data_IF_872097875546
#
_entry.id   IF_872097875546
#
_cell.length_a   1.000
_cell.length_b   1.000
_cell.length_c   1.000
_cell.angle_alpha   90.00
_cell.angle_beta   90.00
_cell.angle_gamma   90.00
#
_symmetry.space_group_name_H-M   'P 1'
#
loop_
_entity.id
_entity.type
_entity.pdbx_description
1 polymer ?
#
# COMPACT_ATOMS: atom_id res chain seq x y z
N UNK A 1 62.64 -49.39 -12.75
CA UNK A 1 61.36 -50.38 -13.85
C UNK A 1 60.25 -50.21 -13.70
N UNK A 2 59.35 -49.76 -14.17
CA UNK A 2 57.88 -49.70 -14.00
C UNK A 2 57.29 -50.84 -14.20
N UNK A 3 56.23 -50.74 -13.05
CA UNK A 3 54.99 -52.12 -13.56
C UNK A 3 53.62 -51.38 -13.75
N UNK A 4 53.16 -51.57 -14.90
CA UNK A 4 51.76 -50.85 -15.68
C UNK A 4 51.08 -51.96 -14.95
N UNK A 5 49.61 -51.73 -13.74
CA UNK A 5 48.96 -52.29 -13.51
C UNK A 5 47.90 -51.68 -14.91
N UNK A 6 47.67 -52.38 -15.29
CA UNK A 6 46.42 -52.58 -16.68
C UNK A 6 45.15 -52.35 -15.70
N UNK A 7 44.16 -51.34 -15.60
CA UNK A 7 43.27 -51.12 -14.86
C UNK A 7 42.14 -52.10 -15.66
N UNK A 8 41.28 -52.65 -15.23
CA UNK A 8 40.14 -53.45 -16.29
C UNK A 8 38.95 -52.53 -16.09
N UNK A 9 39.02 -52.03 -17.31
CA UNK A 9 37.46 -51.26 -17.54
C UNK A 9 36.39 -51.92 -17.81
N UNK A 10 36.32 -53.30 -18.04
CA UNK A 10 35.35 -53.61 -18.90
C UNK A 10 34.31 -54.15 -17.98
N UNK A 11 34.47 -54.36 -16.63
CA UNK A 11 33.56 -54.24 -15.13
C UNK A 11 33.21 -53.45 -14.85
N UNK A 12 33.15 -51.82 -15.47
CA UNK A 12 32.54 -50.90 -14.66
C UNK A 12 31.52 -50.59 -15.97
N UNK A 13 31.76 -50.49 -17.44
CA UNK A 13 30.65 -50.47 -18.42
C UNK A 13 29.95 -51.12 -18.28
N UNK A 14 29.83 -52.76 -18.20
CA UNK A 14 28.94 -53.50 -17.97
C UNK A 14 27.76 -52.83 -16.51
N UNK A 15 28.22 -52.60 -15.50
CA UNK A 15 27.59 -52.25 -14.36
C UNK A 15 26.73 -50.79 -14.49
N UNK A 16 27.27 -50.04 -15.48
CA UNK A 16 27.28 -48.42 -16.09
C UNK A 16 25.67 -48.77 -17.02
N UNK A 17 25.71 -49.50 -17.94
CA UNK A 17 25.03 -50.25 -18.63
C UNK A 17 24.18 -50.68 -18.27
N UNK A 18 24.15 -51.69 -16.78
CA UNK A 18 22.81 -52.52 -16.56
C UNK A 18 21.83 -51.48 -15.43
N UNK A 19 22.64 -50.30 -15.11
CA UNK A 19 21.85 -49.12 -14.17
C UNK A 19 20.77 -48.19 -14.80
N UNK A 20 21.55 -47.87 -16.54
CA UNK A 20 20.61 -47.50 -17.46
C UNK A 20 19.37 -48.38 -18.36
N UNK A 21 19.75 -49.87 -18.10
CA UNK A 21 18.37 -50.79 -18.30
C UNK A 21 17.04 -50.75 -17.37
N UNK A 22 17.97 -50.63 -16.13
CA UNK A 22 16.62 -51.13 -15.25
C UNK A 22 16.09 -49.54 -14.66
N UNK A 23 17.21 -48.22 -15.39
CA UNK A 23 16.04 -46.97 -15.04
C UNK A 23 15.22 -46.75 -16.38
N UNK A 24 15.36 -47.48 -17.73
CA UNK A 24 14.36 -47.97 -18.60
C UNK A 24 12.85 -48.59 -18.26
N UNK A 25 13.42 -49.62 -17.82
CA UNK A 25 12.30 -50.20 -17.03
C UNK A 25 11.60 -49.64 -15.50
N UNK A 26 12.00 -49.27 -15.52
CA UNK A 26 11.07 -48.07 -14.15
C UNK A 26 10.11 -47.25 -15.31
N UNK A 27 10.59 -46.41 -15.79
CA UNK A 27 10.43 -45.27 -16.40
C UNK A 27 9.11 -45.91 -17.12
N UNK A 28 9.29 -47.35 -17.98
CA UNK A 28 8.21 -47.82 -19.07
C UNK A 28 7.02 -48.78 -18.03
N UNK A 29 7.39 -48.64 -16.67
CA UNK A 29 6.58 -49.42 -15.61
C UNK A 29 5.86 -48.26 -14.90
N UNK A 30 5.98 -47.02 -14.91
CA UNK A 30 5.44 -45.90 -14.37
C UNK A 30 4.87 -45.33 -15.85
N UNK A 31 5.15 -45.58 -16.69
CA UNK A 31 3.63 -45.11 -17.88
C UNK A 31 2.56 -45.91 -18.15
N UNK A 32 3.20 -47.25 -17.83
CA UNK A 32 2.33 -47.93 -18.04
C UNK A 32 1.08 -48.20 -16.68
N UNK A 33 1.59 -47.79 -15.67
CA UNK A 33 0.82 -47.33 -14.43
C UNK A 33 -0.02 -46.18 -14.47
N UNK A 34 0.52 -44.93 -14.98
CA UNK A 34 -0.05 -43.88 -15.01
C UNK A 34 -1.49 -44.37 -16.48
N UNK A 35 -1.51 -45.19 -17.28
CA UNK A 35 -2.20 -45.42 -18.38
C UNK A 35 -3.42 -45.99 -17.56
N UNK A 36 -3.43 -46.73 -16.09
CA UNK A 36 -4.48 -47.85 -15.85
C UNK A 36 -5.11 -47.26 -14.71
N UNK A 37 -4.51 -45.87 -14.61
CA UNK A 37 -5.49 -44.90 -13.53
C UNK A 37 -6.78 -44.40 -14.27
N UNK A 38 -8.01 -45.01 -15.06
CA UNK A 38 -8.78 -44.12 -15.13
C UNK A 38 -9.15 -42.85 -13.97
N UNK A 39 -9.51 -41.91 -14.71
CA UNK A 39 -9.67 -40.57 -13.97
C UNK A 39 -11.24 -40.81 -14.05
N UNK A 40 -11.60 -41.61 -12.92
CA UNK A 40 -13.07 -41.58 -12.36
C UNK A 40 -13.30 -40.02 -12.05
N UNK A 41 -13.75 -39.43 -13.35
CA UNK A 41 -14.54 -38.37 -13.04
C UNK A 41 -15.91 -38.70 -12.01
N UNK A 42 -16.24 -38.18 -11.21
CA UNK A 42 -17.15 -37.88 -10.32
C UNK A 42 -19.03 -37.14 -11.02
N UNK A 43 -19.81 -37.90 -11.47
CA UNK A 43 -20.32 -37.49 -12.16
C UNK A 43 -21.73 -36.23 -11.25
N UNK A 44 -20.86 -36.19 -10.26
CA UNK A 44 -21.88 -35.36 -9.38
C UNK A 44 -21.00 -33.69 -9.15
N UNK A 45 -20.18 -33.70 -9.81
CA UNK A 45 -19.21 -31.96 -10.20
C UNK A 45 -19.83 -31.36 -11.04
N UNK A 46 -20.85 -31.62 -12.08
CA UNK A 46 -21.33 -31.25 -13.26
C UNK A 46 -22.50 -30.71 -13.19
N UNK A 47 -23.45 -31.09 -11.98
CA UNK A 47 -24.82 -30.20 -11.48
C UNK A 47 -24.70 -29.47 -10.60
N UNK A 48 -23.95 -28.37 -10.19
CA UNK A 48 -24.32 -26.79 -9.77
C UNK A 48 -24.29 -25.95 -10.56
N UNK A 49 -25.95 -25.65 -11.13
CA UNK A 49 -26.04 -24.79 -11.44
C UNK A 49 -26.61 -23.62 -10.96
N UNK A 50 -26.41 -22.83 -11.86
CA UNK A 50 -26.24 -21.19 -11.64
C UNK A 50 -27.40 -20.87 -11.32
N UNK A 51 -27.63 -20.81 -10.38
CA UNK A 51 -28.82 -19.42 -9.71
C UNK A 51 -28.69 -17.82 -10.04
N UNK A 52 -29.67 -17.30 -10.37
CA UNK A 52 -29.48 -16.28 -10.75
C UNK A 52 -30.08 -15.17 -10.08
N UNK A 53 -29.23 -14.13 -9.46
CA UNK A 53 -30.15 -13.49 -8.12
C UNK A 53 -30.10 -12.39 -8.80
N UNK A 54 -30.78 -11.10 -9.02
CA UNK A 54 -31.19 -10.07 -8.90
C UNK A 54 -30.08 -8.76 -8.59
N UNK A 55 -29.88 -7.97 -9.75
CA UNK A 55 -30.43 -6.30 -9.71
C UNK A 55 -29.40 -5.49 -8.71
N UNK A 56 -28.82 -5.22 -9.08
CA UNK A 56 -27.87 -4.02 -8.18
C UNK A 56 -26.45 -3.76 -8.12
N UNK A 57 -26.35 -2.88 -9.00
CA UNK A 57 -24.97 -2.12 -9.48
C UNK A 57 -23.91 -3.07 -10.90
N UNK A 58 -24.18 -2.40 -11.79
CA UNK A 58 -24.33 -3.28 -12.96
C UNK A 58 -22.72 -3.33 -13.12
N UNK A 59 -21.72 -2.51 -13.13
CA UNK A 59 -20.13 -2.54 -13.00
C UNK A 59 -19.45 -4.11 -13.24
N UNK A 60 -19.74 -4.31 -12.15
CA UNK A 60 -18.57 -5.44 -11.53
C UNK A 60 -19.13 -7.15 -11.80
N UNK A 61 -19.93 -7.47 -12.32
CA UNK A 61 -20.37 -9.28 -12.36
C UNK A 61 -19.41 -10.00 -13.48
N UNK A 62 -18.32 -9.56 -13.89
CA UNK A 62 -17.20 -10.44 -14.03
C UNK A 62 -15.79 -10.03 -13.43
N UNK A 63 -15.71 -8.98 -12.54
CA UNK A 63 -14.62 -9.04 -11.78
C UNK A 63 -14.25 -10.08 -10.42
N UNK A 64 -13.41 -10.75 -10.61
CA UNK A 64 -13.03 -11.48 -9.22
C UNK A 64 -13.21 -10.36 -8.25
N UNK A 65 -13.33 -11.14 -6.96
CA UNK A 65 -13.54 -10.13 -5.52
C UNK A 65 -12.21 -9.79 -5.42
N UNK A 66 -11.64 -10.66 -5.44
CA UNK A 66 -9.71 -10.19 -5.25
C UNK A 66 -9.26 -8.83 -5.88
N UNK A 67 -9.88 -8.71 -6.92
CA UNK A 67 -9.34 -7.48 -7.62
C UNK A 67 -10.07 -6.18 -7.38
N UNK A 68 -10.84 -6.09 -7.08
CA UNK A 68 -12.08 -5.51 -5.86
C UNK A 68 -11.40 -4.62 -4.90
N UNK A 69 -10.80 -5.68 -4.19
CA UNK A 69 -10.20 -5.55 -2.97
C UNK A 69 -8.49 -4.77 -3.18
N UNK A 70 -8.06 -5.25 -4.39
CA UNK A 70 -7.08 -4.64 -5.18
C UNK A 70 -7.03 -3.05 -5.67
N UNK A 71 -8.07 -3.28 -6.12
CA UNK A 71 -8.27 -1.46 -6.54
C UNK A 71 -9.02 -0.43 -5.57
N UNK A 72 -9.56 -1.08 -4.38
CA UNK A 72 -9.72 -0.16 -3.25
C UNK A 72 -8.39 0.37 -2.64
N UNK A 73 -7.27 -1.01 -2.57
CA UNK A 73 -6.55 -0.85 -2.00
C UNK A 73 -5.33 0.30 -2.51
N UNK A 74 -5.49 -0.02 -4.10
CA UNK A 74 -4.77 1.27 -4.75
C UNK A 74 -5.45 2.79 -4.64
N UNK A 75 -6.52 2.51 -4.56
CA UNK A 75 -6.85 3.96 -3.90
C UNK A 75 -6.75 4.68 -2.05
N UNK A 76 -6.73 3.26 -1.61
CA UNK A 76 -6.51 3.75 -0.18
C UNK A 76 -5.16 4.35 -0.44
N UNK A 77 -3.73 3.21 -0.88
CA UNK A 77 -2.41 4.09 -1.46
C UNK A 77 -2.18 5.51 -1.91
N UNK A 78 -2.76 5.87 -2.53
CA UNK A 78 -2.75 6.87 -3.51
C UNK A 78 -3.48 8.36 -2.05
N UNK A 79 -4.80 8.04 -1.69
CA UNK A 79 -5.20 8.93 -0.71
C UNK A 79 -4.05 8.85 0.98
N UNK A 80 -3.68 7.97 1.11
CA UNK A 80 -2.23 7.71 2.27
C UNK A 80 -1.35 8.89 1.42
N UNK A 81 -0.73 8.68 0.63
CA UNK A 81 0.38 9.62 -0.21
C UNK A 81 0.62 10.72 -0.52
N UNK A 82 -1.11 11.18 -1.00
CA UNK A 82 -1.57 12.51 -1.13
C UNK A 82 -1.38 13.22 -0.45
N UNK A 83 -2.36 12.58 0.87
CA UNK A 83 -1.81 13.29 2.38
C UNK A 83 -0.88 13.63 2.95
N UNK A 84 -0.04 12.74 2.93
CA UNK A 84 1.68 12.40 3.57
C UNK A 84 2.26 13.93 2.60
N UNK A 85 1.94 13.81 1.20
CA UNK A 85 2.83 15.09 0.17
C UNK A 85 2.58 16.12 0.54
N UNK A 86 1.24 16.54 1.23
CA UNK A 86 0.77 17.80 1.31
C UNK A 86 1.18 18.86 2.16
N UNK A 87 1.83 18.68 3.09
CA UNK A 87 2.66 19.26 4.05
C UNK A 87 3.75 20.22 3.30
N UNK A 88 5.04 18.75 3.23
CA UNK A 88 5.92 19.15 2.27
C UNK A 88 5.88 20.26 1.13
N UNK A 89 4.65 20.52 0.49
CA UNK A 89 4.74 21.32 -0.85
C UNK A 89 3.97 22.57 -0.18
N UNK A 90 2.79 22.43 0.50
CA UNK A 90 2.13 23.34 1.36
C UNK A 90 2.93 24.11 2.49
N UNK A 91 3.94 24.06 2.91
CA UNK A 91 4.80 24.62 3.91
C UNK A 91 5.84 25.89 3.11
N UNK A 92 6.15 25.51 1.70
CA UNK A 92 7.07 26.50 0.87
C UNK A 92 5.63 28.15 0.70
N UNK A 93 4.59 27.13 1.10
CA UNK A 93 3.53 28.59 0.79
C UNK A 93 2.94 29.15 2.49
N UNK A 94 3.59 28.62 3.19
CA UNK A 94 2.85 28.78 4.21
C UNK A 94 3.86 29.73 5.16
N UNK A 95 5.38 30.02 4.61
CA UNK A 95 6.32 30.27 5.53
C UNK A 95 7.07 31.13 4.62
N UNK A 96 7.70 32.09 5.26
CA UNK A 96 8.31 33.37 4.44
C UNK A 96 9.92 32.81 3.96
N UNK A 97 10.05 33.33 2.74
CA UNK A 97 11.81 32.89 2.69
C UNK A 97 12.90 33.37 3.23
N UNK A 98 13.83 33.13 3.92
CA UNK A 98 14.68 33.63 4.83
C UNK A 98 15.54 34.64 4.14
N UNK A 99 15.89 34.84 2.64
CA UNK A 99 16.54 35.49 2.28
C UNK A 99 16.49 37.02 2.29
N UNK A 100 15.13 37.21 2.93
CA UNK A 100 14.72 38.90 3.53
C UNK A 100 14.97 39.20 4.82
N UNK A 101 15.88 38.65 5.60
CA UNK A 101 16.29 38.66 6.80
C UNK A 101 17.85 39.60 6.96
N UNK A 102 18.36 38.60 6.26
CA UNK A 102 20.03 38.92 6.07
C UNK A 102 20.56 39.37 5.21
N UNK A 103 20.00 40.70 3.93
CA UNK A 103 20.21 41.38 3.35
C UNK A 103 19.97 43.00 3.43
N UNK A 104 20.91 43.16 5.18
CA UNK A 104 21.12 44.58 4.99
C UNK A 104 22.64 44.70 5.33
N UNK A 105 23.19 44.28 4.36
CA UNK A 105 24.67 44.95 3.81
C UNK A 105 24.79 45.20 2.56
N UNK A 106 25.38 46.05 2.13
CA UNK A 106 25.22 46.86 0.64
C UNK A 106 24.58 46.25 -0.34
N UNK A 107 23.27 47.07 -0.94
CA UNK A 107 23.41 48.22 -2.09
C UNK A 107 22.51 49.50 -2.30
N UNK A 108 23.35 50.87 -2.14
CA UNK A 108 22.67 51.95 -2.48
C UNK A 108 21.69 52.21 -1.01
N UNK A 109 22.33 53.58 -1.05
CA UNK A 109 21.37 54.75 -0.03
C UNK A 109 20.51 55.64 -0.44
N UNK A 110 19.54 55.01 -0.75
CA UNK A 110 17.89 56.37 -1.06
C UNK A 110 16.85 55.60 0.07
N UNK A 111 16.01 56.12 0.45
CA UNK A 111 14.72 56.37 0.94
C UNK A 111 14.07 55.54 1.97
N UNK A 112 14.18 56.37 3.07
CA UNK A 112 13.76 55.79 4.18
C UNK A 112 12.27 55.49 4.21
N UNK A 113 12.14 54.17 4.24
CA UNK A 113 10.55 53.31 3.90
C UNK A 113 10.02 52.84 5.03
N UNK A 114 9.50 54.01 5.54
CA UNK A 114 8.17 53.52 7.19
C UNK A 114 7.80 51.95 7.07
N UNK A 115 8.54 51.12 7.80
CA UNK A 115 8.28 49.77 7.92
C UNK A 115 6.53 49.48 7.87
N UNK A 116 6.09 49.52 6.35
CA UNK A 116 5.11 49.26 5.45
C UNK A 116 5.24 47.58 5.37
N UNK A 117 4.86 46.64 6.74
CA UNK A 117 5.01 45.00 6.30
C UNK A 117 4.31 45.26 4.65
N UNK A 118 5.12 44.54 3.55
CA UNK A 118 5.23 44.24 2.55
C UNK A 118 3.70 42.97 2.50
N UNK A 119 2.67 42.85 1.71
CA UNK A 119 1.33 42.18 1.43
C UNK A 119 1.55 41.19 1.83
N UNK A 120 0.95 40.45 3.22
CA UNK A 120 1.53 39.57 3.82
C UNK A 120 1.24 37.85 2.67
N UNK A 121 1.91 37.36 2.28
CA UNK A 121 1.59 36.57 1.25
C UNK A 121 1.61 34.62 2.25
N UNK A 122 2.86 34.98 3.29
CA UNK A 122 3.30 34.11 4.03
C UNK A 122 2.60 34.27 5.58
N UNK A 123 1.89 33.25 6.12
CA UNK A 123 1.12 33.45 7.35
C UNK A 123 1.92 33.29 8.78
N UNK A 124 3.28 32.15 8.38
CA UNK A 124 3.62 31.82 9.10
C UNK A 124 5.48 32.18 9.11
N UNK A 125 6.25 32.45 10.00
CA UNK A 125 7.88 33.29 10.38
C UNK A 125 8.27 31.90 11.59
N UNK A 126 8.42 31.34 10.60
CA UNK A 126 9.17 29.46 11.17
C UNK A 126 10.68 29.47 10.40
N UNK A 127 11.77 29.64 11.26
CA UNK A 127 13.11 29.14 10.87
C UNK A 127 12.95 27.54 10.13
N UNK A 128 14.13 27.80 9.62
CA UNK A 128 14.29 25.93 8.94
C UNK A 128 14.59 24.86 10.06
N UNK A 129 14.75 25.20 10.77
CA UNK A 129 14.96 23.97 11.89
C UNK A 129 13.66 23.63 12.30
N UNK A 130 12.87 24.82 12.76
CA UNK A 130 11.84 24.34 12.93
C UNK A 130 10.68 23.21 11.56
N UNK A 131 10.82 24.17 10.48
CA UNK A 131 10.49 23.31 9.36
C UNK A 131 10.43 22.21 9.04
N UNK A 132 12.02 21.52 9.38
CA UNK A 132 12.49 20.13 9.50
C UNK A 132 12.12 19.94 10.29
N UNK A 133 11.66 20.28 11.94
CA UNK A 133 11.34 19.14 12.66
C UNK A 133 9.70 18.82 12.51
N UNK A 134 8.77 19.81 11.83
CA UNK A 134 7.34 19.85 11.79
C UNK A 134 7.30 18.19 10.51
N UNK A 135 8.21 18.96 9.41
CA UNK A 135 8.54 17.59 8.33
C UNK A 135 8.84 16.20 8.97
N UNK A 136 9.75 16.32 9.66
CA UNK A 136 10.33 14.75 10.45
C UNK A 136 9.33 14.28 11.32
N UNK A 137 8.85 15.11 11.89
CA UNK A 137 8.12 14.56 13.00
C UNK A 137 6.79 13.32 12.20
N UNK A 138 6.62 13.22 11.81
CA UNK A 138 6.04 12.22 10.79
C UNK A 138 6.58 10.96 10.91
N UNK A 139 7.75 10.95 10.20
CA UNK A 139 8.46 9.88 10.57
C UNK A 139 9.11 8.90 12.14
N UNK A 140 9.08 9.89 12.90
CA UNK A 140 9.11 9.21 14.46
C UNK A 140 8.37 8.24 14.28
N UNK A 141 6.82 8.53 14.79
CA UNK A 141 5.45 8.28 14.96
C UNK A 141 5.52 7.07 13.79
N UNK A 142 5.83 7.05 12.51
CA UNK A 142 6.11 6.11 11.24
C UNK A 142 6.81 5.03 12.06
N UNK A 143 7.93 5.49 12.25
CA UNK A 143 8.50 4.11 12.29
C UNK A 143 8.40 3.63 13.98
N UNK A 144 7.89 4.39 14.84
CA UNK A 144 7.73 3.79 15.78
C UNK A 144 6.81 2.17 15.72
N UNK A 145 5.87 2.60 14.81
CA UNK A 145 4.56 1.37 14.66
C UNK A 145 4.61 1.05 13.28
N UNK A 146 5.38 0.66 12.53
CA UNK A 146 5.42 -0.04 11.28
C UNK A 146 6.10 -1.81 11.95
N UNK A 147 7.02 -1.64 12.87
CA UNK A 147 7.08 -2.73 13.45
C UNK A 147 6.14 -3.29 14.15
N UNK A 148 5.16 -3.04 14.71
CA UNK A 148 4.09 -3.30 15.43
C UNK A 148 2.96 -3.49 14.63
N UNK A 149 2.82 -3.19 13.52
CA UNK A 149 1.92 -2.93 12.72
C UNK A 149 1.35 -4.35 11.98
N UNK A 150 2.11 -5.30 11.71
CA UNK A 150 1.91 -6.53 11.25
C UNK A 150 1.47 -7.54 12.31
N UNK A 151 1.48 -7.35 13.79
CA UNK A 151 1.14 -8.11 14.85
C UNK A 151 -1.00 -7.26 14.93
N UNK A 152 -0.74 -6.07 14.66
CA UNK A 152 -2.40 -5.39 15.15
C UNK A 152 -2.88 -5.35 14.05
N UNK A 153 -2.66 -5.62 12.67
CA UNK A 153 -3.11 -6.27 11.39
C UNK A 153 -3.96 -7.84 11.29
N UNK A 154 -2.69 -8.76 12.27
CA UNK A 154 -3.43 -10.26 12.60
C UNK A 154 -4.23 -10.08 13.53
N UNK A 155 -3.97 -9.47 14.83
CA UNK A 155 -5.06 -9.25 15.37
C UNK A 155 -6.81 -8.96 15.98
N UNK A 156 -6.79 -7.55 15.03
CA UNK A 156 -7.76 -6.49 14.89
C UNK A 156 -8.23 -6.34 13.38
N UNK A 157 -7.44 -7.08 12.60
CA UNK A 157 -8.23 -7.73 11.50
C UNK A 157 -6.95 -6.87 10.51
N UNK A 158 -6.79 -6.95 9.31
CA UNK A 158 -6.02 -6.02 8.55
C UNK A 158 -6.66 -5.06 7.77
N UNK A 159 -8.27 -5.45 7.17
CA UNK A 159 -8.96 -4.40 6.82
C UNK A 159 -9.02 -2.88 7.17
N UNK A 160 -9.45 -3.04 8.73
CA UNK A 160 -9.71 -2.35 9.97
C UNK A 160 -8.23 -1.47 10.30
N UNK A 161 -7.10 -2.07 10.78
CA UNK A 161 -6.01 -1.45 10.35
C UNK A 161 -5.24 -0.62 9.20
N UNK A 162 -5.25 -0.96 7.87
CA UNK A 162 -5.63 -0.10 6.83
C UNK A 162 -5.96 0.89 6.80
N UNK A 163 -7.48 0.44 7.05
CA UNK A 163 -8.52 1.80 6.46
C UNK A 163 -8.65 2.90 7.64
N UNK A 164 -8.62 2.34 8.76
CA UNK A 164 -8.95 3.16 10.02
C UNK A 164 -7.60 3.57 10.03
N UNK A 165 -6.40 2.99 10.06
CA UNK A 165 -5.06 3.90 10.11
C UNK A 165 -5.12 4.84 9.11
N UNK A 166 -5.61 5.35 7.81
CA UNK A 166 -6.05 6.07 6.50
C UNK A 166 -6.93 7.22 7.07
N UNK A 167 -8.06 6.55 7.99
CA UNK A 167 -8.99 7.41 8.44
C UNK A 167 -8.75 8.20 9.61
N UNK A 168 -7.86 7.75 10.66
CA UNK A 168 -7.35 9.07 11.64
C UNK A 168 -6.47 9.73 11.31
N UNK A 169 -5.45 9.23 9.95
CA UNK A 169 -4.75 10.14 9.44
C UNK A 169 -5.29 11.47 8.52
N UNK A 170 -6.39 11.10 7.82
CA UNK A 170 -7.50 12.10 7.76
C UNK A 170 -7.81 13.11 8.27
N UNK A 171 -8.75 12.48 9.44
CA UNK A 171 -9.42 13.15 10.46
C UNK A 171 -8.46 14.49 10.76
N UNK A 172 -6.93 13.91 11.20
CA UNK A 172 -6.10 14.71 11.51
C UNK A 172 -5.36 15.80 10.81
N UNK A 173 -5.83 15.29 9.39
CA UNK A 173 -5.06 15.91 7.96
C UNK A 173 -6.28 17.47 8.38
N UNK A 174 -7.49 17.31 8.51
CA UNK A 174 -8.14 18.34 8.54
C UNK A 174 -7.91 19.18 9.46
N UNK A 175 -7.66 18.37 10.77
CA UNK A 175 -7.42 19.98 11.82
C UNK A 175 -5.68 19.84 11.37
N UNK A 176 -4.97 19.52 10.50
CA UNK A 176 -4.07 20.47 10.16
C UNK A 176 -3.64 21.84 10.49
N UNK A 177 -4.55 22.56 9.57
CA UNK A 177 -5.36 23.92 8.90
C UNK A 177 -5.04 25.01 10.41
N UNK A 178 -5.89 24.51 11.47
CA UNK A 178 -6.18 24.51 12.63
C UNK A 178 -4.97 24.58 13.86
N UNK A 179 -4.68 23.53 13.75
CA UNK A 179 -3.28 23.50 14.34
C UNK A 179 -2.59 24.31 14.64
N UNK A 180 -2.02 24.35 12.81
CA UNK A 180 -1.05 25.22 12.60
C UNK A 180 -1.27 26.67 13.16
N UNK A 181 -2.35 27.48 13.12
CA UNK A 181 -2.72 28.58 13.21
C UNK A 181 -2.49 28.70 14.87
N UNK A 182 -2.91 27.71 15.78
CA UNK A 182 -2.85 27.80 17.24
C UNK A 182 -1.28 28.25 17.64
N UNK A 183 -0.77 26.60 17.40
CA UNK A 183 0.91 26.90 17.95
C UNK A 183 1.73 25.38 17.15
N UNK A 184 2.61 26.04 16.69
CA UNK A 184 3.33 24.79 15.70
C UNK A 184 4.15 23.61 16.33
N UNK A 185 3.86 24.06 18.02
CA UNK A 185 4.17 22.33 18.54
C UNK A 185 3.01 21.29 18.64
N UNK A 186 1.94 21.83 18.48
CA UNK A 186 0.40 21.47 18.33
C UNK A 186 0.56 20.38 17.25
N UNK A 187 0.91 21.32 15.93
CA UNK A 187 1.09 20.62 14.34
C UNK A 187 2.44 19.41 14.78
N UNK A 188 3.38 19.29 15.30
CA UNK A 188 3.97 18.46 15.34
C UNK A 188 3.56 17.56 16.47
N UNK A 189 2.86 17.52 17.42
CA UNK A 189 1.92 16.40 17.89
C UNK A 189 1.12 15.67 16.60
N UNK A 190 0.45 16.30 16.43
CA UNK A 190 -0.67 16.04 15.06
C UNK A 190 0.05 15.88 14.16
N UNK A 191 1.47 15.81 13.85
CA UNK A 191 2.12 15.14 12.73
C UNK A 191 2.48 13.37 12.75
N UNK A 192 3.11 13.68 14.14
CA UNK A 192 3.56 12.20 15.05
C UNK A 192 2.64 11.28 15.21
N UNK A 193 1.13 11.39 15.57
CA UNK A 193 -0.07 10.64 15.33
C UNK A 193 -0.60 10.35 14.09
N UNK A 194 -0.39 10.96 13.09
CA UNK A 194 -0.56 10.85 11.67
C UNK A 194 0.28 9.86 11.45
N UNK A 195 1.82 9.99 11.73
CA UNK A 195 2.48 9.09 11.58
C UNK A 195 2.75 7.58 11.50
N UNK A 196 2.01 7.66 13.13
CA UNK A 196 1.40 6.60 14.28
C UNK A 196 0.33 5.65 13.30
N UNK A 197 -0.47 6.47 13.19
CA UNK A 197 -1.65 6.04 12.54
C UNK A 197 -1.17 5.56 10.69
N UNK A 198 -0.81 5.89 10.09
CA UNK A 198 0.00 5.62 8.87
C UNK A 198 0.96 4.52 8.98
N UNK A 199 1.66 4.47 9.64
CA UNK A 199 3.03 3.32 9.84
C UNK A 199 2.22 2.02 9.38
N UNK A 200 1.39 1.62 10.17
CA UNK A 200 0.92 -0.13 9.86
C UNK A 200 0.46 -0.47 8.64
N UNK A 201 -0.08 0.73 7.41
CA UNK A 201 -0.57 0.15 6.45
C UNK A 201 0.25 -0.43 5.21
N UNK A 202 1.44 -0.67 5.27
CA UNK A 202 2.14 -1.50 4.82
C UNK A 202 1.92 -3.17 5.20
N UNK A 203 2.46 -3.16 6.39
CA UNK A 203 2.19 -4.69 7.11
C UNK A 203 0.79 -4.66 7.18
N UNK A 204 -0.24 -4.16 7.16
CA UNK A 204 -1.47 -4.46 7.01
C UNK A 204 -2.27 -5.20 6.24
N UNK A 205 -1.41 -4.20 4.74
CA UNK A 205 -1.87 -4.64 3.52
C UNK A 205 -1.09 -5.72 2.56
N UNK A 206 -0.21 -6.12 3.36
CA UNK A 206 0.68 -6.93 3.38
C UNK A 206 0.16 -8.69 3.90
N UNK A 207 -0.21 -8.41 5.14
CA UNK A 207 -1.65 -9.54 5.80
C UNK A 207 -2.58 -9.49 5.17
N UNK A 208 -3.40 -8.67 4.52
CA UNK A 208 -4.56 -8.45 3.61
C UNK A 208 -4.15 -9.65 2.27
N UNK A 209 -3.20 -9.14 1.89
CA UNK A 209 -2.95 -9.69 0.61
C UNK A 209 -2.42 -11.18 0.73
N UNK A 210 -1.86 -11.69 1.85
CA UNK A 210 -1.81 -13.48 2.03
C UNK A 210 -3.08 -14.14 2.28
N UNK A 211 -4.42 -13.01 2.52
CA UNK A 211 -6.03 -13.81 2.69
C UNK A 211 -6.35 -13.67 0.98
N UNK A 212 -6.22 -12.44 0.25
CA UNK A 212 -6.64 -12.51 -0.73
C UNK A 212 -6.42 -12.75 -2.32
N UNK A 213 -5.08 -13.13 -2.29
CA UNK A 213 -3.82 -12.88 -3.43
C UNK A 213 -3.48 -14.96 -3.54
N UNK A 214 -3.59 -15.28 -4.38
CA UNK A 214 -3.34 -16.98 -4.77
C UNK A 214 -1.83 -16.58 -4.49
N UNK A 215 -0.90 -17.31 -5.02
CA UNK A 215 0.98 -17.65 -4.90
C UNK A 215 1.29 -17.59 -6.05
N UNK A 216 0.25 -17.45 -7.50
CA UNK A 216 0.32 -17.14 -9.07
C UNK A 216 0.22 -16.10 -8.92
N UNK A 217 -0.22 -15.19 -8.48
CA UNK A 217 -0.89 -13.58 -8.64
C UNK A 217 0.11 -12.52 -7.96
N UNK A 218 0.65 -12.97 -6.59
CA UNK A 218 1.20 -12.46 -5.50
C UNK A 218 2.33 -11.47 -6.04
N UNK A 219 2.97 -12.00 -6.86
CA UNK A 219 4.62 -10.95 -7.84
C UNK A 219 3.61 -9.79 -8.60
N UNK A 220 2.14 -9.95 -8.61
CA UNK A 220 1.24 -8.87 -9.92
C UNK A 220 0.65 -7.95 -9.12
N UNK A 221 -0.17 -8.60 -8.38
CA UNK A 221 -1.81 -7.61 -7.49
C UNK A 221 -1.04 -6.42 -6.63
N UNK A 222 -0.17 -7.40 -5.85
CA UNK A 222 0.28 -6.28 -4.64
C UNK A 222 1.17 -5.10 -4.56
N UNK A 223 2.04 -5.10 -6.04
CA UNK A 223 2.43 -4.23 -6.25
C UNK A 223 1.79 -3.37 -7.10
N UNK A 224 0.77 -3.87 -8.29
CA UNK A 224 -0.17 -3.08 -8.85
C UNK A 224 -1.15 -2.08 -7.87
N UNK A 225 -1.76 -2.86 -6.71
CA UNK A 225 -2.42 -2.04 -6.05
C UNK A 225 -1.38 -1.22 -5.32
N UNK A 226 0.01 -1.18 -5.06
CA UNK A 226 0.88 -0.08 -4.01
C UNK A 226 1.24 0.87 -5.05
N UNK A 227 1.41 0.91 -6.44
CA UNK A 227 1.54 1.76 -7.37
C UNK A 227 0.47 2.89 -7.31
N UNK A 228 -0.52 2.90 -5.99
CA UNK A 228 -1.22 4.09 -5.92
C UNK A 228 -0.28 4.86 -4.97
N UNK A 229 0.62 4.85 -4.83
CA UNK A 229 1.83 5.93 -4.18
C UNK A 229 2.23 6.17 -4.79
N UNK A 230 2.80 5.81 -6.32
CA UNK A 230 3.79 7.13 -6.87
C UNK A 230 2.36 7.88 -7.39
N UNK A 231 1.21 7.37 -8.08
CA UNK A 231 0.03 7.99 -8.49
C UNK A 231 -0.03 9.10 -7.56
N UNK A 232 -0.03 8.67 -6.23
CA UNK A 232 -0.26 10.07 -5.06
C UNK A 232 0.51 10.77 -5.46
N UNK A 233 1.71 10.70 -5.56
CA UNK A 233 2.33 11.78 -5.55
C UNK A 233 2.61 12.67 -6.42
N UNK A 234 2.54 11.92 -7.85
CA UNK A 234 2.84 12.56 -9.06
C UNK A 234 0.83 13.71 -9.09
N UNK A 235 0.20 13.35 -9.09
CA UNK A 235 -0.93 14.11 -8.95
C UNK A 235 -1.07 15.33 -7.83
N UNK A 236 -0.77 14.47 -6.41
CA UNK A 236 -0.74 15.77 -5.39
C UNK A 236 0.11 17.24 -5.27
N UNK A 237 1.28 16.57 -6.43
CA UNK A 237 2.20 17.86 -5.86
C UNK A 237 1.85 18.56 -6.85
N UNK A 238 1.00 18.89 -7.74
CA UNK A 238 0.64 20.31 -8.75
C UNK A 238 -0.41 20.69 -8.24
N UNK A 239 -0.88 19.42 -7.51
CA UNK A 239 -2.30 20.13 -7.51
C UNK A 239 -2.39 20.67 -5.66
N UNK A 240 -1.62 20.48 -5.23
CA UNK A 240 -1.16 21.14 -3.78
C UNK A 240 -0.66 22.28 -4.33
N UNK A 241 0.32 22.28 -4.74
CA UNK A 241 1.20 24.06 -5.41
C UNK A 241 -0.44 24.81 -5.86
N UNK A 242 -0.86 24.21 -6.80
CA UNK A 242 -2.33 25.22 -7.35
C UNK A 242 -3.28 25.46 -6.50
N UNK A 243 -3.50 25.12 -5.48
CA UNK A 243 -4.29 24.88 -4.32
C UNK A 243 -3.96 26.06 -3.68
N UNK A 244 -2.48 26.38 -3.20
CA UNK A 244 -2.40 26.80 -1.99
C UNK A 244 -2.18 28.43 -2.36
N UNK A 245 -1.65 28.51 -4.02
CA UNK A 245 -2.04 29.76 -4.82
C UNK A 245 -3.46 30.14 -4.85
N UNK A 246 -4.17 29.59 -5.44
CA UNK A 246 -6.08 29.80 -5.68
C UNK A 246 -6.73 29.48 -4.62
N UNK A 247 -6.91 28.79 -3.15
CA UNK A 247 -7.43 28.05 -2.26
C UNK A 247 -8.65 29.07 -2.23
N UNK A 248 -9.64 28.53 -2.26
CA UNK A 248 -10.87 28.70 -1.03
C UNK A 248 -11.30 29.74 -0.23
N UNK A 249 -9.86 29.02 1.24
CA UNK A 249 -9.69 29.35 2.37
C UNK A 249 -8.36 30.03 2.54
N UNK A 250 -8.17 31.10 1.48
CA UNK A 250 -6.87 31.62 1.76
C UNK A 250 -5.46 30.94 1.37
N UNK A 251 -5.62 29.92 0.11
CA UNK A 251 -4.22 29.36 -0.29
C UNK A 251 -4.26 28.12 0.47
N UNK A 252 -3.12 27.82 1.21
CA UNK A 252 -2.65 26.63 1.80
C UNK A 252 -3.95 25.55 2.19
N UNK A 253 -4.54 25.87 3.38
CA UNK A 253 -5.68 25.71 3.91
C UNK A 253 -6.40 24.16 3.16
N UNK A 254 -6.22 24.92 1.99
CA UNK A 254 -7.57 24.44 1.42
C UNK A 254 -7.40 22.58 0.42
N UNK A 255 -5.72 22.59 0.54
CA UNK A 255 -5.29 21.00 0.37
C UNK A 255 -5.41 20.18 1.70
N UNK A 256 -5.17 20.50 2.28
CA UNK A 256 -5.70 19.82 3.39
C UNK A 256 -7.15 19.70 3.73
N UNK A 257 -7.68 20.11 3.37
CA UNK A 257 -9.50 20.28 3.37
C UNK A 257 -9.74 18.76 2.46
N UNK A 258 -9.12 18.99 1.04
CA UNK A 258 -9.46 18.87 -0.01
C UNK A 258 -9.48 16.56 0.33
N UNK A 259 -8.01 16.87 0.50
CA UNK A 259 -7.27 15.34 0.37
C UNK A 259 -7.91 14.70 2.04
N UNK A 260 -7.85 15.76 2.92
CA UNK A 260 -8.38 15.08 3.99
C UNK A 260 -10.29 14.44 3.85
N UNK A 261 -11.19 14.92 3.42
CA UNK A 261 -12.18 15.17 2.77
C UNK A 261 -12.46 13.53 2.01
N UNK A 262 -11.68 13.61 1.05
CA UNK A 262 -11.89 12.58 0.13
C UNK A 262 -11.04 11.31 0.43
N UNK A 263 -10.12 11.53 1.82
CA UNK A 263 -9.65 10.46 1.87
C UNK A 263 -10.70 9.65 3.14
N UNK A 264 -11.36 10.25 4.06
CA UNK A 264 -12.73 10.70 4.50
C UNK A 264 -13.77 9.54 3.84
N UNK A 265 -14.15 9.94 2.91
CA UNK A 265 -15.32 8.89 1.59
C UNK A 265 -14.47 7.96 1.04
N UNK A 266 -13.03 8.06 1.00
CA UNK A 266 -12.60 6.74 0.43
C UNK A 266 -12.92 5.40 2.00
N UNK A 267 -12.36 5.83 3.04
CA UNK A 267 -12.52 5.11 4.38
C UNK A 267 -14.15 4.75 4.06
N UNK A 268 -15.34 5.50 3.38
CA UNK A 268 -16.92 5.29 4.17
C UNK A 268 -16.54 4.13 3.38
N UNK A 269 -16.08 4.55 1.56
CA UNK A 269 -16.53 3.30 0.55
C UNK A 269 -15.60 1.62 1.29
N UNK A 270 -14.41 2.28 1.61
CA UNK A 270 -13.55 1.24 2.08
C UNK A 270 -14.07 0.01 3.18
N UNK A 271 -15.03 0.60 4.13
CA UNK A 271 -16.04 0.18 5.13
C UNK A 271 -16.79 -0.67 4.30
N UNK A 272 -17.96 -0.26 2.98
CA UNK A 272 -18.26 -1.57 2.35
C UNK A 272 -17.29 -2.50 1.49
N UNK A 273 -16.37 -2.23 0.62
CA UNK A 273 -16.07 -3.28 -0.21
C UNK A 273 -14.97 -3.75 0.18
N UNK A 274 -14.34 -3.54 1.75
CA UNK A 274 -12.99 -4.03 1.92
C UNK A 274 -13.38 -5.56 2.63
N UNK A 275 -13.24 -6.46 2.66
CA UNK A 275 -13.38 -7.37 3.67
C UNK A 275 -12.58 -7.86 4.18
N UNK A 276 -11.94 -8.68 5.43
CA UNK A 276 -10.48 -9.29 6.29
C UNK A 276 -10.29 -10.55 5.31
N UNK A 277 -11.40 -11.46 5.15
CA UNK A 277 -11.06 -12.68 3.84
C UNK A 277 -12.08 -12.73 3.21
N UNK A 278 -11.74 -13.83 2.43
CA UNK A 278 -12.77 -13.86 0.79
C UNK A 278 -13.96 -14.95 1.83
N UNK A 279 -14.09 -15.60 2.68
CA UNK A 279 -14.95 -15.92 3.49
C UNK A 279 -16.05 -15.38 4.24
N UNK A 280 -15.57 -14.29 4.68
CA UNK A 280 -16.57 -12.89 5.05
C UNK A 280 -17.14 -12.29 3.70
N UNK A 281 -16.86 -12.35 2.66
CA UNK A 281 -17.45 -11.60 1.17
C UNK A 281 -19.07 -11.82 1.12
N UNK A 282 -19.79 -11.16 1.54
CA UNK A 282 -21.03 -11.51 1.16
C UNK A 282 -21.44 -12.14 -0.41
N UNK A 283 -20.74 -11.44 -1.77
CA UNK A 283 -21.03 -11.97 -3.07
C UNK A 283 -19.92 -12.01 -3.38
N UNK A 284 -18.79 -12.97 -3.00
CA UNK A 284 -17.83 -13.76 -3.45
C UNK A 284 -18.36 -14.84 -4.23
N UNK A 285 -18.09 -15.58 -5.65
CA UNK A 285 -18.52 -16.56 -6.69
C UNK A 285 -18.38 -17.74 -5.80
N UNK A 286 -18.69 -18.95 -5.61
CA UNK A 286 -18.59 -20.23 -4.97
C UNK A 286 -17.39 -20.72 -5.82
N UNK A 287 -17.24 -20.62 -6.81
CA UNK A 287 -15.79 -20.86 -7.63
C UNK A 287 -14.58 -20.51 -7.06
N UNK A 288 -14.58 -18.55 -7.57
CA UNK A 288 -13.56 -18.22 -6.41
C UNK A 288 -13.25 -18.47 -5.16
N UNK A 289 -13.98 -18.79 -4.47
CA UNK A 289 -13.84 -18.63 -2.85
C UNK A 289 -12.98 -19.90 -3.29
N UNK A 290 -13.52 -21.32 -3.61
CA UNK A 290 -12.90 -22.83 -3.69
C UNK A 290 -11.54 -22.71 -4.62
N UNK A 291 -11.52 -21.86 -4.96
CA UNK A 291 -10.12 -21.84 -5.91
C UNK A 291 -9.13 -20.59 -4.93
N UNK A 292 -9.49 -20.21 -3.99
CA UNK A 292 -8.33 -18.80 -2.81
C UNK A 292 -8.39 -20.20 -2.24
N UNK A 293 -9.53 -21.01 -1.50
CA UNK A 293 -8.59 -21.75 -0.30
C UNK A 293 -8.31 -23.30 -1.11
N UNK A 294 -8.01 -23.37 -1.95
CA UNK A 294 -7.10 -24.55 -2.51
C UNK A 294 -5.58 -23.63 -2.93
N UNK A 295 -5.36 -22.24 -3.08
CA UNK A 295 -4.45 -21.66 -3.45
C UNK A 295 -3.80 -21.36 -2.76
N UNK A 296 -4.41 -20.75 -1.64
CA UNK A 296 -3.99 -19.69 -0.56
C UNK A 296 -3.51 -20.97 0.27
N UNK A 297 -2.14 -20.77 1.33
CA UNK A 297 -1.43 -21.87 1.84
C UNK A 297 -2.35 -21.70 3.42
N UNK A 298 -3.11 -22.67 3.94
CA UNK A 298 -3.59 -22.20 5.62
C UNK A 298 -2.32 -21.79 6.32
N UNK A 299 -3.09 -20.38 7.05
CA UNK A 299 -1.81 -20.27 7.95
C UNK A 299 -2.07 -21.04 9.25
N UNK A 300 -0.10 -21.05 9.97
CA UNK A 300 0.22 -21.93 10.88
C UNK A 300 -1.08 -21.15 11.93
N UNK A 301 -1.89 -22.17 12.73
CA UNK A 301 -2.37 -22.04 13.81
C UNK A 301 -1.12 -21.44 14.98
N UNK A 302 -1.75 -20.10 15.74
CA UNK A 302 -0.60 -19.88 16.70
C UNK A 302 -1.45 -20.10 18.26
#
# INVERSE_FOLDING_TARGET
>A
MMNKQTIDTSSSEQQYNRIIVDASEDSATISSTINTTEIETDPLLDEYQVEPSSAGFFLCSKLHARYTVAIWAFFGFFCLYAMRVNLSVAIVAMVAPQSTLNQSVEACPAAEKNSTKPPTKYEFDWDPSKEGIILGAFFYGYTATQVIGGNLAEKFGAKWIFGGGIFIASILTLLTPVAARIHYKLLIAIRVIIGMASGPAFPSAAALWGKWVPTSERSTVPPAAQTGTSIGIIFTTPLVSIMTENGFIGGWPSAFYVFGIASCIWFICWCFFGFNSPNEHPRISNKERLFLNKHIPPRPSK
#
